data_IF_520540319318
#
_entry.id   IF_520540319318
#
_cell.length_a   1.000
_cell.length_b   1.000
_cell.length_c   1.000
_cell.angle_alpha   90.00
_cell.angle_beta   90.00
_cell.angle_gamma   90.00
#
_symmetry.space_group_name_H-M   'P 1'
#
loop_
_entity.id
_entity.type
_entity.pdbx_description
1 polymer ?
#
# COMPACT_ATOMS: atom_id res chain seq x y z
N UNK A 1 57.56 -32.21 18.39
CA UNK A 1 55.40 -31.87 19.25
C UNK A 1 55.08 -30.76 18.36
N UNK A 2 53.80 -30.08 18.11
CA UNK A 2 52.57 -31.13 17.91
C UNK A 2 51.47 -30.18 17.60
N UNK A 3 50.58 -31.03 16.94
CA UNK A 3 49.71 -30.05 15.86
C UNK A 3 48.51 -29.75 16.86
N UNK A 4 47.36 -28.96 16.42
CA UNK A 4 46.34 -28.23 16.44
C UNK A 4 45.70 -27.42 17.12
N UNK A 5 44.85 -26.44 17.00
CA UNK A 5 43.44 -26.18 17.39
C UNK A 5 42.99 -24.64 16.14
N UNK A 6 42.47 -24.93 14.79
CA UNK A 6 41.19 -25.16 15.01
C UNK A 6 40.46 -23.66 15.00
N UNK A 7 39.65 -22.53 14.42
CA UNK A 7 38.54 -23.10 13.38
C UNK A 7 37.57 -22.62 14.59
N UNK A 8 35.98 -21.72 14.07
CA UNK A 8 35.69 -21.27 14.28
C UNK A 8 35.12 -19.99 15.01
N UNK A 9 34.96 -19.02 14.06
CA UNK A 9 33.86 -17.88 14.50
C UNK A 9 34.00 -16.95 13.30
N UNK A 10 33.46 -17.24 11.76
CA UNK A 10 33.12 -16.58 10.96
C UNK A 10 31.94 -17.20 10.23
N UNK A 11 30.71 -17.36 10.99
CA UNK A 11 29.81 -17.92 10.67
C UNK A 11 28.08 -17.25 11.40
N UNK A 12 27.25 -16.51 11.39
CA UNK A 12 26.11 -16.22 11.71
C UNK A 12 25.95 -14.33 12.00
N UNK A 13 25.38 -13.95 10.60
CA UNK A 13 24.57 -13.29 10.85
C UNK A 13 24.18 -12.64 9.14
N UNK A 14 23.82 -13.78 9.04
CA UNK A 14 22.88 -13.35 7.86
C UNK A 14 21.24 -13.62 8.86
N UNK A 15 20.14 -12.63 8.77
CA UNK A 15 19.29 -12.15 9.31
C UNK A 15 18.04 -12.81 7.82
N UNK A 16 17.21 -13.72 7.33
CA UNK A 16 16.37 -14.49 7.07
C UNK A 16 15.23 -13.04 6.43
N UNK A 17 15.85 -13.14 5.42
CA UNK A 17 15.01 -12.79 4.31
C UNK A 17 13.93 -13.34 3.81
N UNK A 18 12.13 -12.96 4.08
CA UNK A 18 11.29 -13.54 3.45
C UNK A 18 10.85 -13.57 1.89
N UNK A 19 12.02 -14.25 1.41
CA UNK A 19 11.61 -13.50 0.01
C UNK A 19 10.53 -14.44 -0.82
N UNK A 20 9.94 -13.89 -1.98
CA UNK A 20 8.67 -14.52 -1.71
C UNK A 20 9.08 -14.15 -3.83
N UNK A 21 9.61 -15.20 -4.62
CA UNK A 21 9.44 -15.57 -6.06
C UNK A 21 8.48 -15.36 -7.20
N UNK A 22 8.79 -15.18 -8.16
CA UNK A 22 7.91 -14.90 -9.08
C UNK A 22 6.31 -15.57 -9.14
N UNK A 23 5.46 -15.14 -8.75
CA UNK A 23 4.16 -15.48 -8.85
C UNK A 23 3.47 -16.56 -10.35
N UNK A 24 3.15 -17.21 -9.96
CA UNK A 24 2.31 -17.83 -11.26
C UNK A 24 0.86 -17.49 -10.80
N UNK A 25 -0.06 -17.43 -11.26
CA UNK A 25 -1.43 -16.80 -11.16
C UNK A 25 -2.79 -17.75 -11.91
N UNK A 26 -3.35 -18.45 -11.14
CA UNK A 26 -4.39 -19.33 -11.64
C UNK A 26 -6.01 -18.47 -11.14
N UNK A 27 -6.40 -18.88 -12.21
CA UNK A 27 -7.96 -18.64 -11.61
C UNK A 27 -9.14 -19.86 -11.64
N UNK A 28 -9.81 -19.63 -10.60
CA UNK A 28 -10.51 -20.59 -10.76
C UNK A 28 -12.43 -20.52 -10.46
N UNK A 29 -13.45 -20.31 -11.17
CA UNK A 29 -14.93 -20.33 -10.35
C UNK A 29 -14.84 -20.90 -9.27
N UNK A 30 -15.25 -19.69 -7.89
CA UNK A 30 -15.11 -20.10 -6.64
C UNK A 30 -16.45 -20.06 -6.12
N UNK A 31 -17.54 -19.71 -7.18
CA UNK A 31 -18.91 -19.68 -7.09
C UNK A 31 -19.38 -18.17 -7.65
N UNK A 32 -21.07 -17.95 -7.74
CA UNK A 32 -21.33 -16.91 -8.63
C UNK A 32 -21.17 -15.72 -8.00
N UNK A 33 -20.38 -15.37 -6.86
CA UNK A 33 -19.57 -13.88 -6.43
C UNK A 33 -18.26 -14.15 -6.01
N UNK A 34 -17.34 -14.92 -5.76
CA UNK A 34 -16.03 -15.19 -6.02
C UNK A 34 -15.37 -15.92 -6.65
N UNK A 35 -14.01 -15.00 -6.94
CA UNK A 35 -12.74 -15.77 -7.83
C UNK A 35 -11.68 -16.48 -6.56
N UNK A 36 -11.39 -17.53 -6.84
CA UNK A 36 -10.81 -18.57 -5.99
C UNK A 36 -8.95 -17.82 -7.19
N UNK A 37 -8.00 -17.21 -6.52
CA UNK A 37 -6.78 -17.01 -6.81
C UNK A 37 -5.79 -17.39 -6.20
N UNK A 38 -4.58 -18.35 -6.58
CA UNK A 38 -3.64 -18.68 -6.26
C UNK A 38 -2.29 -18.05 -6.16
N UNK A 39 -1.37 -18.02 -5.23
CA UNK A 39 -0.03 -17.44 -5.15
C UNK A 39 0.58 -18.29 -5.17
N UNK A 40 1.85 -18.37 -5.40
CA UNK A 40 3.13 -19.20 -4.93
C UNK A 40 3.63 -18.62 -3.61
N UNK A 41 4.37 -19.63 -3.18
CA UNK A 41 4.74 -19.89 -1.29
C UNK A 41 6.19 -19.95 -1.75
N UNK A 42 6.93 -18.81 -1.00
CA UNK A 42 8.75 -19.14 -1.15
C UNK A 42 8.83 -20.51 -0.44
N UNK A 43 10.07 -20.69 -1.00
CA UNK A 43 10.99 -21.97 0.01
C UNK A 43 11.10 -21.01 1.31
N UNK A 44 11.54 -19.82 1.65
CA UNK A 44 11.97 -19.48 2.95
C UNK A 44 10.74 -19.11 3.90
N UNK A 45 9.61 -18.76 3.50
CA UNK A 45 8.10 -19.47 3.98
C UNK A 45 7.62 -20.51 4.43
N UNK A 46 8.31 -21.87 3.23
CA UNK A 46 7.96 -23.38 3.67
C UNK A 46 9.03 -23.57 4.86
N UNK A 47 10.42 -23.03 4.98
CA UNK A 47 10.83 -23.02 6.39
C UNK A 47 10.37 -22.77 7.44
N UNK A 48 10.12 -21.63 7.78
CA UNK A 48 9.46 -20.65 8.88
C UNK A 48 8.04 -22.08 9.33
N UNK A 49 7.27 -22.30 8.61
CA UNK A 49 6.29 -23.46 8.70
C UNK A 49 6.59 -24.62 9.75
N UNK A 50 8.05 -25.28 9.66
CA UNK A 50 8.56 -26.13 10.34
C UNK A 50 7.83 -27.18 10.32
N UNK A 51 7.26 -27.95 11.20
CA UNK A 51 6.62 -29.14 11.51
C UNK A 51 5.50 -29.38 10.27
N UNK A 52 4.42 -28.16 10.73
CA UNK A 52 3.61 -27.32 9.93
C UNK A 52 3.54 -28.21 8.31
N UNK A 53 4.98 -27.55 7.60
CA UNK A 53 4.88 -27.81 6.41
C UNK A 53 5.55 -29.37 6.11
N UNK A 54 5.63 -30.27 6.81
CA UNK A 54 5.83 -31.71 6.23
C UNK A 54 5.03 -32.76 6.72
N UNK A 55 3.42 -32.12 7.49
CA UNK A 55 2.70 -32.86 7.45
C UNK A 55 2.12 -33.38 6.24
N UNK A 56 1.52 -34.59 6.41
CA UNK A 56 0.81 -35.05 4.63
C UNK A 56 0.01 -35.34 4.14
N UNK A 57 -1.11 -33.68 4.92
CA UNK A 57 -2.59 -34.39 3.86
C UNK A 57 -2.51 -33.24 2.71
N UNK A 58 -3.77 -33.14 2.02
CA UNK A 58 -4.22 -31.92 0.97
C UNK A 58 -5.03 -30.67 1.54
N UNK A 59 -4.95 -30.07 1.63
CA UNK A 59 -5.90 -28.97 1.82
C UNK A 59 -5.57 -27.81 2.93
N UNK A 60 -6.38 -27.26 3.29
CA UNK A 60 -5.59 -25.95 4.05
C UNK A 60 -4.56 -26.70 5.26
N UNK A 61 -3.78 -26.02 5.62
CA UNK A 61 -2.60 -26.30 6.33
C UNK A 61 -3.10 -25.44 7.74
N UNK A 62 -3.46 -26.11 9.09
CA UNK A 62 -4.21 -26.23 10.42
C UNK A 62 -2.70 -25.26 10.75
N UNK A 63 -2.88 -24.70 11.61
CA UNK A 63 -2.16 -23.77 12.50
C UNK A 63 -2.52 -23.39 13.80
N UNK A 64 -1.98 -24.30 14.91
CA UNK A 64 -2.23 -24.40 15.86
C UNK A 64 -2.29 -23.20 17.04
N UNK A 65 -1.67 -22.12 16.71
CA UNK A 65 -1.42 -20.65 17.42
C UNK A 65 -1.64 -19.60 16.30
N UNK A 66 -2.77 -19.12 16.83
CA UNK A 66 -3.11 -17.68 15.78
C UNK A 66 -2.57 -16.49 16.54
N UNK A 67 -1.83 -15.85 16.14
CA UNK A 67 -1.58 -14.29 16.58
C UNK A 67 -2.69 -13.53 16.03
N UNK A 68 -2.77 -12.52 17.37
CA UNK A 68 -3.97 -11.62 17.10
C UNK A 68 -3.59 -10.14 16.01
N UNK A 69 -4.43 -9.95 15.02
CA UNK A 69 -4.52 -9.15 14.13
C UNK A 69 -4.29 -7.92 14.93
N UNK A 70 -3.52 -6.80 14.37
CA UNK A 70 -3.09 -5.55 14.41
C UNK A 70 -3.98 -4.28 13.27
N UNK A 71 -5.01 -3.45 14.18
CA UNK A 71 -5.85 -2.99 12.87
C UNK A 71 -4.62 -2.35 12.31
N UNK A 72 -4.74 -1.82 10.96
CA UNK A 72 -3.62 -1.20 9.76
C UNK A 72 -4.53 -0.29 9.13
N UNK A 73 -4.06 0.69 8.53
CA UNK A 73 -4.34 1.26 7.47
C UNK A 73 -3.52 1.72 5.92
N UNK A 74 -3.67 1.27 4.87
CA UNK A 74 -2.83 1.68 4.19
C UNK A 74 -3.60 2.27 2.73
N UNK A 75 -3.22 3.03 2.15
CA UNK A 75 -3.72 4.07 1.36
C UNK A 75 -3.04 4.02 -0.49
N UNK A 76 -3.76 4.32 -1.46
CA UNK A 76 -2.92 4.07 -2.63
C UNK A 76 -3.50 5.29 -2.94
N UNK A 77 -2.41 6.75 -3.36
CA UNK A 77 -1.95 7.74 -3.58
C UNK A 77 -1.97 7.91 -5.18
N UNK A 78 -2.76 8.01 -5.93
CA UNK A 78 -3.20 7.78 -7.72
C UNK A 78 -3.09 9.33 -8.08
N UNK A 79 -2.73 9.37 -9.48
CA UNK A 79 -2.73 10.77 -9.93
C UNK A 79 -3.13 10.23 -11.61
N UNK A 80 -3.49 10.72 -12.42
CA UNK A 80 -3.09 10.72 -14.27
C UNK A 80 -1.93 10.99 -14.39
N UNK A 81 -1.82 10.03 -15.59
CA UNK A 81 -0.18 9.86 -16.42
C UNK A 81 0.12 11.50 -16.62
N UNK A 82 0.75 12.15 -16.81
CA UNK A 82 0.96 13.49 -17.18
C UNK A 82 0.98 13.32 -19.02
N UNK A 83 0.03 14.10 -19.76
CA UNK A 83 0.24 14.30 -20.93
C UNK A 83 -1.64 13.79 -21.74
N UNK A 84 -2.71 13.21 -20.92
CA UNK A 84 -3.88 12.62 -21.56
C UNK A 84 -4.98 13.84 -21.28
N UNK A 85 -4.78 14.58 -20.11
CA UNK A 85 -5.63 15.33 -19.52
C UNK A 85 -5.03 17.04 -19.63
N UNK A 86 -4.71 17.62 -20.09
CA UNK A 86 -4.47 19.16 -20.32
C UNK A 86 -4.59 19.68 -21.63
N UNK A 87 -5.63 20.01 -21.69
CA UNK A 87 -6.23 20.64 -23.16
C UNK A 87 -6.82 22.05 -22.91
N UNK A 88 -6.37 22.48 -21.27
CA UNK A 88 -6.85 24.00 -21.03
C UNK A 88 -5.55 24.66 -20.63
N UNK A 89 -4.79 25.42 -21.10
CA UNK A 89 -3.85 26.42 -20.56
C UNK A 89 -3.43 27.26 -21.56
N UNK A 90 -3.54 28.36 -22.18
CA UNK A 90 -3.60 29.53 -23.08
C UNK A 90 -1.71 29.78 -23.09
N UNK A 91 -1.30 29.43 -24.27
CA UNK A 91 0.48 29.63 -24.65
C UNK A 91 0.24 30.74 -24.60
N UNK A 92 1.29 31.24 -23.76
CA UNK A 92 1.48 32.98 -23.94
C UNK A 92 2.81 32.91 -24.58
N UNK A 93 2.88 33.83 -25.34
CA UNK A 93 3.96 34.11 -26.64
C UNK A 93 5.16 34.68 -25.58
N UNK A 94 6.55 34.38 -26.00
CA UNK A 94 7.83 34.81 -25.73
C UNK A 94 8.81 34.48 -26.75
N UNK A 95 9.43 35.48 -26.95
CA UNK A 95 10.62 35.39 -28.19
C UNK A 95 11.90 35.39 -27.73
N UNK A 96 13.30 34.63 -28.34
CA UNK A 96 14.40 34.51 -28.38
C UNK A 96 15.28 34.13 -26.79
N UNK A 97 16.32 33.27 -27.00
CA UNK A 97 17.34 32.88 -28.08
C UNK A 97 18.14 31.67 -27.90
N UNK A 98 18.31 30.88 -28.48
CA UNK A 98 19.87 30.55 -28.82
C UNK A 98 20.53 28.97 -27.84
N UNK A 99 20.31 27.83 -28.44
CA UNK A 99 20.94 26.72 -29.27
C UNK A 99 22.03 26.57 -27.47
N UNK A 100 21.79 24.57 -26.94
CA UNK A 100 22.96 24.14 -27.61
C UNK A 100 22.33 22.67 -27.36
N UNK A 101 22.04 21.85 -28.24
CA UNK A 101 21.63 20.09 -28.12
C UNK A 101 23.07 19.67 -28.43
N UNK A 102 23.49 18.97 -27.84
CA UNK A 102 22.26 17.27 -28.12
C UNK A 102 22.00 16.25 -27.14
N UNK A 103 21.10 15.26 -27.35
CA UNK A 103 20.61 14.30 -28.40
C UNK A 103 18.95 14.06 -27.90
N UNK A 104 18.21 14.20 -28.38
CA UNK A 104 16.83 13.56 -28.07
C UNK A 104 17.21 12.44 -28.53
N UNK A 105 16.92 11.44 -27.98
CA UNK A 105 16.89 9.65 -28.42
C UNK A 105 15.41 9.77 -27.99
N UNK A 106 14.70 9.99 -29.39
CA UNK A 106 13.21 9.72 -29.64
C UNK A 106 12.69 8.38 -28.78
N UNK A 107 11.80 8.64 -27.52
CA UNK A 107 11.17 7.87 -26.72
C UNK A 107 10.22 7.05 -27.60
N UNK A 108 10.62 6.01 -27.68
CA UNK A 108 10.01 4.77 -27.90
C UNK A 108 8.47 4.63 -27.85
N UNK A 109 7.56 5.20 -29.17
CA UNK A 109 6.06 4.90 -29.39
C UNK A 109 5.30 4.30 -28.44
N UNK A 110 4.80 5.16 -27.57
CA UNK A 110 3.74 4.31 -26.49
C UNK A 110 2.86 3.91 -26.90
N UNK A 111 3.04 2.84 -27.29
CA UNK A 111 1.45 1.54 -27.69
C UNK A 111 0.89 2.05 -26.42
N UNK A 112 -0.55 2.42 -25.71
CA UNK A 112 -1.44 2.01 -24.81
C UNK A 112 -0.69 1.93 -23.57
N UNK A 113 0.00 3.13 -22.93
CA UNK A 113 0.71 2.71 -21.54
C UNK A 113 -0.50 3.16 -20.57
N UNK A 114 -0.36 2.91 -19.07
CA UNK A 114 -1.24 2.78 -18.49
C UNK A 114 -1.37 4.53 -18.04
N UNK A 115 -2.51 4.89 -17.43
CA UNK A 115 -3.92 5.81 -17.59
C UNK A 115 -2.98 6.63 -16.21
N UNK A 116 -3.38 5.64 -15.30
CA UNK A 116 -3.24 6.19 -13.71
C UNK A 116 -1.83 5.81 -13.07
N UNK A 117 -0.98 6.73 -12.98
CA UNK A 117 0.35 6.18 -11.81
C UNK A 117 -0.48 5.63 -10.39
N UNK A 118 0.23 5.14 -8.97
CA UNK A 118 -0.26 5.12 -8.13
C UNK A 118 1.37 5.27 -7.36
N UNK A 119 1.59 5.81 -6.12
CA UNK A 119 2.43 6.50 -5.26
C UNK A 119 3.07 5.22 -4.78
N UNK A 120 4.09 4.17 -4.61
CA UNK A 120 4.81 3.19 -3.92
C UNK A 120 5.91 3.84 -3.69
N UNK A 121 6.45 2.95 -2.23
CA UNK A 121 7.79 3.09 -1.35
C UNK A 121 8.23 1.57 -1.70
N UNK A 122 9.61 1.24 -1.50
CA UNK A 122 10.44 -0.07 -1.29
C UNK A 122 10.60 -0.12 0.17
N UNK A 123 10.10 -0.67 0.73
CA UNK A 123 10.46 -1.33 2.09
C UNK A 123 12.28 -1.35 2.81
N UNK A 124 12.76 -1.14 3.59
CA UNK A 124 14.14 -1.26 3.41
C UNK A 124 14.57 -3.05 3.71
N UNK A 125 15.31 -3.34 3.14
CA UNK A 125 15.74 -4.86 3.33
C UNK A 125 16.18 -5.22 4.96
N UNK A 126 15.78 -4.19 6.16
CA UNK A 126 16.32 -4.41 7.04
C UNK A 126 15.04 -4.42 7.85
N UNK A 127 13.94 -4.31 7.62
CA UNK A 127 12.49 -4.46 8.38
C UNK A 127 11.88 -5.32 8.88
N UNK A 128 11.09 -5.71 9.56
CA UNK A 128 10.90 -7.09 10.35
C UNK A 128 9.95 -7.69 9.42
N UNK A 129 9.30 -6.96 8.78
CA UNK A 129 7.86 -7.49 7.50
C UNK A 129 8.02 -6.86 6.57
N UNK A 130 7.51 -7.36 5.50
CA UNK A 130 7.58 -7.31 4.38
C UNK A 130 8.84 -6.64 3.84
N UNK A 131 10.16 -6.69 4.05
CA UNK A 131 11.90 -6.14 3.21
C UNK A 131 11.69 -6.31 2.08
N UNK A 132 12.09 -5.24 1.38
CA UNK A 132 12.61 -5.35 -0.23
C UNK A 132 11.04 -4.96 -1.11
N UNK A 133 9.92 -5.04 0.10
CA UNK A 133 8.87 -5.68 -0.33
C UNK A 133 8.57 -3.71 -1.27
N UNK A 134 7.78 -3.46 -2.51
CA UNK A 134 6.72 -2.34 -2.93
C UNK A 134 5.20 -2.06 -1.92
N UNK A 135 5.29 -1.41 -1.87
CA UNK A 135 4.29 -0.89 -0.45
C UNK A 135 3.39 -0.07 -0.39
N UNK A 136 2.03 0.28 -0.52
CA UNK A 136 1.67 1.32 -0.53
C UNK A 136 1.85 2.64 0.65
N UNK A 137 1.82 4.12 1.20
CA UNK A 137 1.68 4.30 2.62
C UNK A 137 0.38 3.91 3.28
N UNK A 138 0.97 3.25 4.48
CA UNK A 138 0.34 2.60 5.44
C UNK A 138 0.59 1.94 6.91
N UNK A 139 0.25 1.92 7.68
CA UNK A 139 0.68 1.57 8.97
C UNK A 139 -0.22 0.94 9.85
N UNK A 140 0.37 1.45 11.46
CA UNK A 140 -0.49 0.28 12.35
C UNK A 140 -1.38 1.67 12.73
N UNK A 141 -3.09 1.63 13.11
CA UNK A 141 -3.83 2.42 14.09
C UNK A 141 -2.67 2.58 15.24
N UNK A 142 -2.43 3.97 15.91
CA UNK A 142 -2.24 4.44 16.80
C UNK A 142 -3.50 5.23 18.05
N UNK A 143 -3.44 4.88 19.04
CA UNK A 143 -5.02 4.89 20.35
C UNK A 143 -4.73 6.73 20.03
N UNK A 144 -3.75 7.28 20.21
CA UNK A 144 -3.95 8.82 19.40
C UNK A 144 -4.89 9.05 18.30
N UNK A 145 -5.15 8.25 17.16
CA UNK A 145 -5.90 8.30 15.87
C UNK A 145 -7.57 8.28 16.39
N UNK A 146 -7.54 7.94 17.55
CA UNK A 146 -9.00 7.78 18.40
C UNK A 146 -9.57 9.30 18.79
N UNK A 147 -8.59 10.17 18.49
CA UNK A 147 -8.96 11.69 19.12
C UNK A 147 -10.77 12.26 18.70
N UNK A 148 -11.14 12.51 19.14
CA UNK A 148 -12.76 12.73 19.41
C UNK A 148 -12.73 14.14 18.91
N UNK A 149 -12.06 15.05 19.55
CA UNK A 149 -11.79 16.34 18.99
C UNK A 149 -11.25 16.59 17.68
N UNK A 150 -10.72 16.02 16.55
CA UNK A 150 -10.57 15.94 15.44
C UNK A 150 -11.67 16.19 14.57
N UNK A 151 -10.84 17.72 13.92
CA UNK A 151 -11.69 18.15 13.01
C UNK A 151 -11.81 17.10 12.10
N UNK A 152 -13.16 17.84 11.36
CA UNK A 152 -13.39 15.86 10.67
C UNK A 152 -14.66 17.13 9.49
N UNK A 153 -14.37 16.98 7.86
CA UNK A 153 -15.32 17.32 6.94
C UNK A 153 -15.20 15.99 6.37
N UNK A 154 -16.73 15.79 5.43
CA UNK A 154 -16.94 14.74 4.90
C UNK A 154 -17.72 13.41 5.45
N UNK A 155 -17.55 12.69 5.08
CA UNK A 155 -18.85 11.36 5.48
C UNK A 155 -18.47 11.35 6.69
N UNK A 156 -19.76 11.25 7.48
CA UNK A 156 -19.60 10.96 9.81
C UNK A 156 -18.74 9.80 9.97
N UNK A 157 -18.08 9.57 11.03
CA UNK A 157 -17.93 8.43 11.39
C UNK A 157 -18.73 7.22 11.54
N UNK A 158 -20.15 7.59 11.66
CA UNK A 158 -21.33 6.68 10.98
C UNK A 158 -20.89 6.23 9.98
N UNK A 159 -20.71 6.98 8.89
CA UNK A 159 -21.40 6.56 7.38
C UNK A 159 -20.08 5.62 7.19
N UNK A 160 -18.39 5.92 7.57
CA UNK A 160 -17.19 5.28 7.26
C UNK A 160 -18.01 4.26 8.37
N UNK A 161 -18.34 3.99 9.15
CA UNK A 161 -18.40 2.44 9.88
C UNK A 161 -18.76 1.42 8.78
N UNK A 162 -20.04 2.03 8.00
CA UNK A 162 -21.03 1.34 7.63
C UNK A 162 -20.14 0.92 6.05
N UNK A 163 -19.17 2.00 5.58
CA UNK A 163 -17.86 1.43 4.70
C UNK A 163 -17.94 0.56 4.84
N UNK A 164 -16.94 0.63 5.88
CA UNK A 164 -15.73 -0.62 6.48
C UNK A 164 -16.06 -1.76 6.57
N UNK A 165 -17.18 -2.20 6.58
CA UNK A 165 -17.64 -3.18 6.88
C UNK A 165 -18.77 -3.25 7.79
N UNK A 166 -19.90 -2.43 8.03
CA UNK A 166 -20.20 -2.49 9.45
C UNK A 166 -19.47 -2.21 11.02
N UNK A 167 -18.24 -1.65 10.97
CA UNK A 167 -17.61 -1.65 12.09
C UNK A 167 -18.20 -0.70 13.54
N UNK A 168 -17.81 -0.35 14.19
CA UNK A 168 -18.12 0.51 15.59
C UNK A 168 -17.79 2.09 14.76
N UNK A 169 -18.51 3.06 15.17
CA UNK A 169 -17.98 4.38 14.67
C UNK A 169 -16.76 5.05 14.98
N UNK A 170 -15.89 4.43 16.28
CA UNK A 170 -14.77 4.28 17.34
C UNK A 170 -13.80 3.89 16.13
N UNK A 171 -13.92 2.71 15.86
CA UNK A 171 -12.74 2.41 15.12
C UNK A 171 -12.89 2.80 13.59
N UNK A 172 -13.73 3.41 13.49
CA UNK A 172 -14.30 3.43 11.59
C UNK A 172 -13.38 5.42 11.61
N UNK A 173 -13.29 5.61 13.07
CA UNK A 173 -12.46 7.02 12.97
C UNK A 173 -10.97 6.89 13.04
N UNK A 174 -10.87 5.49 13.64
CA UNK A 174 -9.28 5.42 13.77
C UNK A 174 -8.35 4.87 12.92
N UNK A 175 -9.54 4.10 11.88
CA UNK A 175 -8.73 3.82 10.52
C UNK A 175 -9.03 5.07 9.65
N UNK A 176 -9.34 5.70 9.75
CA UNK A 176 -9.72 7.00 8.44
C UNK A 176 -8.63 8.25 8.61
N UNK A 177 -8.39 8.18 9.98
CA UNK A 177 -7.64 9.24 11.20
C UNK A 177 -6.27 8.47 10.70
N UNK A 178 -5.53 7.29 10.89
CA UNK A 178 -4.35 6.47 10.78
C UNK A 178 -4.23 6.70 9.18
N UNK A 179 -5.43 6.31 8.35
CA UNK A 179 -4.92 6.40 7.01
C UNK A 179 -4.60 7.44 6.39
N UNK A 180 -5.13 8.99 6.93
CA UNK A 180 -4.20 10.34 6.62
C UNK A 180 -3.16 10.54 7.20
N UNK A 181 -2.87 10.19 8.46
CA UNK A 181 -1.70 10.28 9.47
C UNK A 181 -0.37 9.83 8.20
N UNK A 182 -1.00 8.42 8.50
CA UNK A 182 0.66 7.51 7.24
C UNK A 182 1.10 7.89 6.67
N UNK A 183 0.09 8.63 5.59
CA UNK A 183 -0.33 9.21 4.26
C UNK A 183 1.22 10.51 4.54
N UNK A 184 0.61 11.24 5.59
CA UNK A 184 1.50 12.37 5.71
C UNK A 184 3.08 12.02 6.26
N UNK A 185 3.11 10.97 7.09
CA UNK A 185 4.07 10.83 7.64
C UNK A 185 5.29 9.98 6.76
N UNK A 186 4.43 8.90 6.08
CA UNK A 186 5.26 9.09 5.35
C UNK A 186 5.98 9.29 3.54
N UNK A 187 5.63 9.74 3.21
CA UNK A 187 5.03 10.66 1.85
C UNK A 187 4.77 12.22 1.96
N UNK A 188 4.24 12.86 2.85
CA UNK A 188 4.32 14.64 2.88
C UNK A 188 2.81 14.74 2.11
N UNK A 189 2.04 13.79 1.66
CA UNK A 189 0.70 14.07 1.28
C UNK A 189 -0.38 14.15 2.22
N UNK A 190 -0.90 15.90 2.76
CA UNK A 190 -1.81 15.37 3.30
C UNK A 190 -2.73 16.03 3.46
N UNK A 191 -4.03 15.36 3.52
CA UNK A 191 -5.60 15.11 3.31
C UNK A 191 -6.36 15.88 3.83
N UNK A 192 -5.93 17.01 4.10
CA UNK A 192 -6.39 18.35 5.24
C UNK A 192 -6.71 19.65 4.47
N UNK A 193 -7.25 20.72 5.07
CA UNK A 193 -7.93 21.98 4.93
C UNK A 193 -8.26 23.01 5.79
N UNK A 194 -8.37 24.21 5.59
CA UNK A 194 -9.17 25.29 6.46
C UNK A 194 -10.48 24.76 6.65
N UNK A 195 -11.14 23.67 5.58
CA UNK A 195 -12.71 24.10 5.80
C UNK A 195 -12.96 22.85 4.86
N UNK A 196 -14.71 22.51 4.55
CA UNK A 196 -14.67 21.35 3.95
C UNK A 196 -14.50 21.24 2.11
N UNK A 197 -14.33 22.61 2.05
CA UNK A 197 -14.33 23.01 0.18
C UNK A 197 -12.62 23.26 -0.27
N UNK A 198 -11.69 23.85 0.81
CA UNK A 198 -10.11 24.19 0.49
C UNK A 198 -9.64 23.25 0.65
N UNK A 199 -8.48 22.99 0.39
CA UNK A 199 -6.98 22.30 0.33
C UNK A 199 -6.17 22.80 0.91
N UNK A 200 -4.88 22.62 1.76
CA UNK A 200 -3.71 22.86 1.86
C UNK A 200 -3.28 22.38 0.49
N UNK A 201 -2.50 23.45 -0.23
CA UNK A 201 -2.10 23.50 -1.48
C UNK A 201 -0.31 22.58 -1.74
N UNK A 202 0.12 23.22 -0.79
CA UNK A 202 2.31 23.25 -0.63
C UNK A 202 2.38 22.87 0.71
N UNK A 203 3.08 21.38 0.60
CA UNK A 203 3.43 21.09 1.99
C UNK A 203 4.67 20.94 2.06
N UNK A 204 5.60 21.78 1.04
CA UNK A 204 6.72 20.68 0.92
C UNK A 204 7.85 21.96 1.79
N UNK A 205 7.02 23.00 2.45
CA UNK A 205 8.40 24.18 2.75
C UNK A 205 8.60 23.70 4.20
N UNK A 206 9.90 24.37 4.78
CA UNK A 206 10.31 23.47 6.11
C UNK A 206 9.55 23.72 7.42
N UNK A 207 8.49 24.63 7.44
CA UNK A 207 7.20 24.50 8.45
C UNK A 207 6.42 22.58 8.42
N UNK A 208 6.18 22.39 7.37
CA UNK A 208 5.69 21.75 7.30
C UNK A 208 6.46 19.75 7.43
N UNK A 209 7.78 19.91 7.13
CA UNK A 209 8.95 19.21 7.77
C UNK A 209 8.97 18.84 9.02
N UNK A 210 8.87 20.32 9.34
CA UNK A 210 8.69 19.77 10.89
C UNK A 210 7.92 19.67 11.75
N UNK A 211 6.60 19.61 10.91
CA UNK A 211 5.53 19.16 11.39
C UNK A 211 5.29 17.25 11.72
N UNK A 212 6.04 16.82 10.60
CA UNK A 212 5.85 15.24 9.91
C UNK A 212 6.98 14.92 10.68
N UNK A 213 8.30 15.77 11.40
CA UNK A 213 9.85 15.08 12.29
C UNK A 213 8.76 14.87 13.46
N UNK A 214 7.81 16.00 13.93
CA UNK A 214 6.98 16.00 15.19
C UNK A 214 6.31 14.99 15.60
N UNK A 215 5.23 14.13 14.32
CA UNK A 215 4.39 12.80 14.26
C UNK A 215 5.83 12.05 14.29
N UNK A 216 6.40 11.87 13.62
CA UNK A 216 7.54 11.14 13.77
C UNK A 216 7.92 10.23 14.67
N UNK A 217 8.53 11.40 15.05
CA UNK A 217 8.86 11.31 16.75
C UNK A 217 8.23 11.39 17.87
N UNK A 218 7.06 11.11 17.91
CA UNK A 218 5.87 11.32 18.57
C UNK A 218 5.90 12.72 19.98
N UNK A 219 6.03 13.65 19.38
CA UNK A 219 5.98 14.85 20.27
C UNK A 219 4.70 15.13 19.99
N UNK A 220 3.93 15.25 18.48
CA UNK A 220 2.70 15.75 18.68
C UNK A 220 1.77 14.39 18.20
N UNK A 221 0.10 14.41 18.44
CA UNK A 221 -1.05 13.38 17.38
C UNK A 221 -1.12 14.70 16.22
N UNK A 222 -1.26 13.66 15.49
CA UNK A 222 -2.32 14.08 14.05
C UNK A 222 -3.40 14.92 13.93
N UNK A 223 -3.92 14.42 15.17
CA UNK A 223 -5.12 15.65 15.82
C UNK A 223 -4.74 16.81 16.26
N UNK A 224 -3.47 16.71 17.26
CA UNK A 224 -3.07 18.09 17.77
C UNK A 224 -2.58 18.72 16.66
N UNK A 225 -1.31 18.50 15.63
CA UNK A 225 -1.35 19.68 14.63
C UNK A 225 -2.26 19.68 13.70
N UNK A 226 -3.44 19.50 13.29
CA UNK A 226 -4.50 20.02 12.53
C UNK A 226 -5.32 21.31 13.42
N UNK A 227 -5.79 20.48 14.78
CA UNK A 227 -6.21 21.48 15.41
C UNK A 227 -5.26 22.73 15.68
N UNK A 228 -3.82 22.65 15.99
CA UNK A 228 -3.42 24.02 16.40
C UNK A 228 -2.98 24.67 15.14
N UNK A 229 -3.32 23.92 13.89
CA UNK A 229 -2.99 24.71 12.23
C UNK A 229 -4.31 25.44 11.64
N UNK A 230 -5.70 25.11 12.51
CA UNK A 230 -7.00 25.29 12.35
C UNK A 230 -7.29 24.48 10.85
N UNK A 231 -6.97 23.48 10.93
CA UNK A 231 -7.32 22.37 9.84
C UNK A 231 -8.35 21.29 10.07
N UNK A 232 -9.01 20.90 9.58
CA UNK A 232 -10.10 20.10 9.43
C UNK A 232 -9.36 18.83 8.74
N UNK A 233 -9.49 17.67 9.08
CA UNK A 233 -9.68 16.12 7.95
C UNK A 233 -10.45 16.40 7.05
N UNK A 234 -10.17 16.22 5.73
CA UNK A 234 -11.05 15.71 4.31
C UNK A 234 -10.76 14.31 4.30
N UNK A 235 -12.00 13.84 4.98
CA UNK A 235 -12.48 12.46 4.84
C UNK A 235 -13.04 12.27 3.87
N UNK A 236 -13.75 13.35 3.00
CA UNK A 236 -13.84 12.90 1.68
C UNK A 236 -12.99 12.58 0.27
N UNK A 237 -11.99 12.57 0.87
CA UNK A 237 -10.64 12.56 -0.07
C UNK A 237 -10.09 10.95 -0.26
N UNK A 238 -10.84 10.10 1.19
CA UNK A 238 -10.64 9.03 0.93
C UNK A 238 -11.72 8.10 0.14
N UNK A 239 -11.34 6.99 -0.17
CA UNK A 239 -12.47 6.10 -0.58
C UNK A 239 -11.84 4.64 0.08
N UNK A 240 -12.72 4.38 0.68
CA UNK A 240 -12.75 2.90 1.12
C UNK A 240 -12.48 1.65 -0.30
N UNK A 241 -11.60 0.66 -0.30
CA UNK A 241 -11.22 0.03 -1.00
C UNK A 241 -10.93 -1.49 -0.99
N UNK A 242 -10.29 -1.86 0.00
CA UNK A 242 -9.94 -3.53 0.62
C UNK A 242 -10.23 -3.98 1.87
N UNK A 243 -10.46 -4.69 2.47
CA UNK A 243 -10.19 -5.45 4.02
C UNK A 243 -9.39 -6.46 3.88
N UNK A 244 -8.40 -6.59 4.15
CA UNK A 244 -7.05 -7.79 4.24
C UNK A 244 -6.78 -7.59 5.37
N UNK A 245 -6.78 -9.31 5.80
CA UNK A 245 -5.96 -9.93 6.87
C UNK A 245 -5.04 -11.00 6.51
N UNK A 246 -3.54 -10.47 7.60
CA UNK A 246 -2.81 -11.48 7.19
C UNK A 246 -2.93 -12.51 7.91
N UNK A 247 -2.48 -14.08 7.34
CA UNK A 247 -2.82 -15.34 6.87
C UNK A 247 -2.42 -15.83 8.90
N UNK A 248 -2.75 -16.67 9.16
CA UNK A 248 -2.67 -17.30 10.67
C UNK A 248 -1.14 -18.05 10.56
N UNK A 249 -0.82 -18.14 9.76
CA UNK A 249 0.61 -18.61 9.82
C UNK A 249 1.45 -17.52 10.27
N UNK A 250 1.50 -16.17 9.45
CA UNK A 250 2.30 -14.99 9.80
C UNK A 250 2.03 -14.68 11.44
N UNK A 251 3.17 -14.51 12.06
CA UNK A 251 3.34 -14.10 13.91
C UNK A 251 3.26 -13.32 13.79
N UNK A 252 2.93 -12.14 12.89
CA UNK A 252 2.94 -10.65 12.91
C UNK A 252 1.81 -10.84 11.66
N UNK A 253 0.71 -9.93 12.06
CA UNK A 253 -0.80 -10.16 11.60
C UNK A 253 -0.97 -8.45 11.84
N UNK A 254 -1.92 -7.84 10.36
CA UNK A 254 -2.43 -7.37 10.51
C UNK A 254 -3.79 -7.14 9.94
N UNK A 255 -4.77 -6.33 10.48
CA UNK A 255 -5.72 -6.57 10.03
C UNK A 255 -6.13 -5.12 9.35
N UNK A 256 -6.32 -5.00 8.10
CA UNK A 256 -5.79 -3.80 7.39
C UNK A 256 -6.95 -3.33 6.55
N UNK A 257 -7.30 -1.89 6.52
CA UNK A 257 -8.09 -1.71 5.71
C UNK A 257 -7.52 -0.66 4.39
N UNK A 258 -7.84 -0.82 3.44
CA UNK A 258 -7.26 0.11 2.17
C UNK A 258 -7.99 0.84 2.05
N UNK A 259 -7.54 2.61 1.46
CA UNK A 259 -8.11 3.28 1.12
C UNK A 259 -7.59 3.85 -0.29
N UNK A 260 -8.11 4.63 -1.04
CA UNK A 260 -7.59 5.24 -1.99
C UNK A 260 -7.85 6.81 -2.01
N UNK A 261 -6.59 7.75 -2.93
CA UNK A 261 -6.83 9.06 -3.02
C UNK A 261 -6.05 9.67 -4.24
N UNK A 262 -6.79 10.64 -4.16
CA UNK A 262 -6.38 11.30 -5.45
C UNK A 262 -4.98 12.43 -5.17
N UNK A 263 -4.31 12.09 -5.59
CA UNK A 263 -2.94 13.58 -4.79
C UNK A 263 -3.42 15.13 -5.06
N UNK A 264 -4.01 15.61 -3.93
CA UNK A 264 -3.90 16.81 -3.75
C UNK A 264 -3.48 17.71 -4.81
N UNK A 265 -4.03 18.75 -5.14
CA UNK A 265 -3.17 19.34 -6.32
C UNK A 265 -2.32 20.36 -5.70
N UNK A 266 -1.71 20.71 -6.26
CA UNK A 266 0.18 21.61 -5.85
C UNK A 266 0.69 20.74 -4.39
N UNK A 267 1.11 19.66 -4.26
CA UNK A 267 1.41 18.99 -2.83
C UNK A 267 2.22 18.00 -3.88
N UNK A 268 3.80 17.82 -3.54
CA UNK A 268 4.38 16.53 -4.18
C UNK A 268 4.92 15.73 -3.22
N UNK A 269 4.34 14.79 -3.75
CA UNK A 269 4.55 13.02 -2.36
C UNK A 269 6.50 12.92 -2.77
N UNK A 270 6.98 12.93 -1.28
CA UNK A 270 8.62 12.94 -1.53
C UNK A 270 9.29 11.32 -0.53
N UNK A 271 10.00 11.01 -0.72
CA UNK A 271 10.86 9.92 -0.77
C UNK A 271 11.49 9.96 1.33
N UNK A 272 11.10 10.81 1.47
CA UNK A 272 12.03 11.22 3.21
C UNK A 272 11.25 10.50 4.55
N UNK A 273 11.48 9.33 4.69
CA UNK A 273 10.83 8.12 5.17
C UNK A 273 12.16 7.65 5.85
N UNK A 274 12.28 6.86 7.17
CA UNK A 274 13.43 6.01 7.62
C UNK A 274 13.09 4.78 7.18
N UNK A 275 11.84 4.21 6.92
CA UNK A 275 11.27 3.71 6.35
C UNK A 275 11.56 2.95 4.80
N UNK A 276 11.47 3.17 3.84
CA UNK A 276 11.87 2.88 2.71
C UNK A 276 13.27 3.31 2.11
N UNK A 277 13.74 2.65 1.05
CA UNK A 277 15.07 2.57 0.14
C UNK A 277 14.82 3.85 -0.70
N UNK A 278 13.10 4.00 -1.21
CA UNK A 278 13.20 4.57 -2.37
C UNK A 278 11.53 4.83 -2.30
N UNK A 279 11.30 5.86 -2.64
CA UNK A 279 9.73 6.17 -3.23
C UNK A 279 9.49 6.89 -4.43
N UNK A 280 8.56 6.45 -4.99
CA UNK A 280 8.18 7.17 -6.48
C UNK A 280 6.55 6.63 -6.93
N UNK A 281 6.24 7.67 -8.35
CA UNK A 281 5.54 7.14 -8.80
C UNK A 281 5.47 6.15 -10.02
N UNK A 282 4.85 4.82 -9.87
CA UNK A 282 4.84 3.59 -10.51
C UNK A 282 3.94 3.83 -11.63
N UNK A 283 4.18 3.02 -12.94
CA UNK A 283 3.49 2.77 -13.55
C UNK A 283 2.64 1.45 -13.20
N UNK A 284 1.53 1.04 -13.34
CA UNK A 284 0.77 -0.56 -12.25
C UNK A 284 1.29 -1.32 -13.40
N UNK A 285 1.30 -1.30 -14.93
CA UNK A 285 1.68 -2.57 -16.02
C UNK A 285 3.35 -2.62 -15.97
N UNK A 286 4.15 -1.39 -15.54
CA UNK A 286 5.47 -1.74 -15.93
C UNK A 286 5.97 -2.61 -14.28
N UNK A 287 5.34 -2.36 -13.31
CA UNK A 287 5.29 -2.61 -11.73
C UNK A 287 4.86 -4.36 -12.24
N UNK A 288 3.99 -4.66 -12.33
CA UNK A 288 3.84 -5.98 -12.31
C UNK A 288 4.30 -7.31 -13.41
N UNK A 289 4.94 -6.35 -14.44
CA UNK A 289 6.35 -6.71 -15.43
C UNK A 289 7.30 -7.12 -14.81
N UNK A 290 7.45 -6.21 -13.90
CA UNK A 290 8.65 -6.03 -12.87
C UNK A 290 8.23 -7.33 -12.34
N UNK A 291 7.23 -7.53 -11.42
CA UNK A 291 7.08 -8.91 -10.68
C UNK A 291 7.33 -10.10 -11.41
N UNK A 292 6.44 -10.40 -12.29
CA UNK A 292 6.64 -11.66 -13.10
C UNK A 292 8.01 -11.79 -13.39
N UNK A 293 9.00 -10.97 -13.68
CA UNK A 293 10.32 -11.17 -14.01
C UNK A 293 11.18 -11.59 -12.94
N UNK A 294 10.60 -11.10 -11.75
CA UNK A 294 11.67 -11.23 -10.09
C UNK A 294 11.68 -10.15 -9.84
N UNK A 295 12.05 -8.98 -10.77
CA UNK A 295 12.61 -7.90 -10.17
C UNK A 295 12.03 -6.88 -9.20
N UNK A 296 11.33 -7.17 -8.92
CA UNK A 296 10.24 -6.81 -7.50
C UNK A 296 9.44 -7.65 -6.72
N UNK A 297 9.02 -7.35 -5.77
CA UNK A 297 8.20 -7.71 -4.61
C UNK A 297 7.29 -7.79 -4.26
N UNK A 298 6.41 -8.13 -4.22
CA UNK A 298 4.70 -7.89 -3.90
C UNK A 298 4.31 -8.53 -2.64
N UNK A 299 2.97 -8.41 -1.49
CA UNK A 299 2.53 -9.18 -1.25
C UNK A 299 1.04 -9.57 -2.10
N UNK A 300 0.43 -10.23 -2.24
CA UNK A 300 -1.19 -10.38 -2.89
C UNK A 300 -2.11 -9.26 -2.90
N UNK A 301 -2.37 -8.79 -1.22
CA UNK A 301 -3.11 -7.45 -1.24
C UNK A 301 -2.63 -6.75 -2.11
N UNK A 302 -1.87 -5.86 -2.24
CA UNK A 302 -0.62 -5.16 -3.28
C UNK A 302 -0.58 -5.25 -4.55
N UNK A 303 -0.31 -7.01 -4.80
CA UNK A 303 -0.55 -7.11 -5.98
C UNK A 303 -2.36 -7.01 -6.83
N UNK A 304 -3.02 -6.98 -6.09
CA UNK A 304 -4.40 -6.76 -6.35
C UNK A 304 -5.04 -5.70 -6.67
N UNK A 305 -4.51 -5.07 -5.58
CA UNK A 305 -4.59 -3.18 -6.09
C UNK A 305 -4.09 -3.05 -6.73
N UNK A 306 -2.45 -2.97 -7.16
CA UNK A 306 -2.24 -2.56 -8.52
C UNK A 306 -2.62 -2.88 -9.98
N UNK A 307 -3.26 -4.26 -9.75
CA UNK A 307 -3.61 -4.67 -10.98
C UNK A 307 -5.12 -4.14 -11.13
N UNK A 308 -6.00 -3.45 -10.32
CA UNK A 308 -7.09 -2.64 -10.57
C UNK A 308 -6.88 -1.37 -10.61
N UNK A 309 -5.77 -0.46 -10.27
CA UNK A 309 -5.30 1.01 -10.52
C UNK A 309 -4.51 0.79 -11.90
N UNK A 310 -4.28 -0.34 -12.75
CA UNK A 310 -3.76 -0.75 -13.97
C UNK A 310 -4.82 -0.93 -15.05
N UNK A 311 -6.14 -1.33 -14.44
CA UNK A 311 -7.47 -1.46 -15.36
C UNK A 311 -8.17 -0.32 -15.74
N UNK A 312 -8.39 0.86 -14.49
CA UNK A 312 -8.54 2.24 -14.66
C UNK A 312 -8.39 3.31 -15.95
N UNK A 313 -9.22 3.28 -16.78
CA UNK A 313 -8.72 4.51 -17.93
C UNK A 313 -8.86 5.99 -17.15
N UNK A 314 -8.82 6.09 -16.40
CA UNK A 314 -8.55 7.45 -15.56
C UNK A 314 -8.55 7.05 -13.59
N UNK A 315 -8.31 8.06 -13.15
CA UNK A 315 -8.22 8.54 -11.76
C UNK A 315 -9.63 8.85 -11.28
N UNK A 316 -10.43 9.26 -11.90
CA UNK A 316 -12.00 9.46 -11.81
C UNK A 316 -12.92 8.74 -11.94
N UNK A 317 -12.59 7.71 -12.73
CA UNK A 317 -13.37 6.40 -12.93
C UNK A 317 -13.02 5.26 -11.79
N UNK A 318 -11.45 5.24 -11.69
CA UNK A 318 -10.45 4.60 -10.53
C UNK A 318 -11.63 4.72 -9.22
N UNK A 319 -11.46 6.48 -8.87
CA UNK A 319 -11.64 6.60 -7.34
C UNK A 319 -13.21 6.51 -7.52
N UNK A 320 -14.55 6.94 -8.28
CA UNK A 320 -15.77 6.76 -8.53
C UNK A 320 -16.07 4.93 -8.86
N UNK A 321 -15.37 4.60 -8.23
CA UNK A 321 -15.39 2.69 -8.14
C UNK A 321 -15.92 2.49 -6.67
N UNK A 322 -16.33 1.76 -6.18
CA UNK A 322 -16.86 1.09 -4.79
C UNK A 322 -17.05 -0.34 -4.35
N UNK A 323 -15.43 -0.86 -4.59
CA UNK A 323 -15.74 -2.47 -3.86
C UNK A 323 -16.39 -2.77 -2.75
N UNK A 324 -16.59 -4.00 -3.08
CA UNK A 324 -17.15 -4.57 -1.82
C UNK A 324 -15.76 -4.58 -0.81
N UNK A 325 -16.30 -3.62 0.63
CA UNK A 325 -15.66 -4.20 1.24
C UNK A 325 -15.68 -5.88 1.94
N UNK A 326 -15.40 -6.56 1.77
CA UNK A 326 -15.21 -8.06 2.25
C UNK A 326 -13.65 -8.34 2.38
N UNK A 327 -13.95 -9.02 4.05
CA UNK A 327 -12.85 -9.38 4.54
C UNK A 327 -12.04 -10.56 3.48
N UNK A 328 -10.85 -10.27 2.94
CA UNK A 328 -9.82 -11.12 2.90
C UNK A 328 -9.02 -11.54 3.46
N UNK A 329 -8.64 -13.28 3.15
CA UNK A 329 -7.89 -13.39 4.59
C UNK A 329 -7.49 -14.58 3.51
N UNK A 330 -6.06 -14.79 3.19
CA UNK A 330 -5.21 -15.58 2.33
C UNK A 330 -5.22 -16.96 3.24
N UNK A 331 -5.12 -17.85 2.91
CA UNK A 331 -4.96 -19.43 3.59
C UNK A 331 -4.19 -20.42 2.99
N UNK A 332 -3.49 -20.55 3.97
CA UNK A 332 -1.91 -21.68 3.09
C UNK A 332 -2.62 -22.97 2.77
N UNK A 333 -2.38 -23.70 1.71
CA UNK A 333 -3.14 -25.06 1.85
C UNK A 333 -1.96 -25.63 0.89
N UNK A 334 -2.02 -27.07 0.95
CA UNK A 334 -1.18 -28.01 0.27
C UNK A 334 -2.48 -28.70 -0.69
N UNK A 335 -1.09 -28.57 -1.87
CA UNK A 335 -1.88 -29.63 -3.44
C UNK A 335 -1.57 -31.42 -3.22
N UNK A 336 -2.19 -32.07 -3.77
CA UNK A 336 -1.69 -33.20 -3.88
C UNK A 336 -0.09 -33.67 -4.03
N UNK A 337 0.09 -32.57 -4.97
CA UNK A 337 2.07 -32.96 -5.05
C UNK A 337 2.65 -32.69 -3.57
N UNK A 338 2.08 -32.14 -2.58
CA UNK A 338 2.71 -31.86 -1.32
C UNK A 338 3.20 -30.13 -0.99
N UNK A 339 3.31 -29.43 -2.47
CA UNK A 339 3.43 -28.15 -2.81
C UNK A 339 2.37 -27.27 -2.19
N UNK A 340 3.24 -26.08 -1.30
CA UNK A 340 2.29 -25.51 -0.74
C UNK A 340 2.07 -24.26 -1.71
N UNK A 341 0.47 -23.86 -1.54
CA UNK A 341 0.41 -22.25 -1.98
C UNK A 341 -0.21 -21.70 -1.36
N UNK A 342 -0.65 -20.25 -1.16
CA UNK A 342 -1.51 -19.39 -0.61
C UNK A 342 -3.10 -19.74 -1.78
N UNK A 343 -3.77 -19.74 -1.03
CA UNK A 343 -5.12 -19.32 -1.85
C UNK A 343 -6.02 -18.39 -1.64
N UNK A 344 -6.35 -17.54 -1.83
CA UNK A 344 -7.17 -16.31 -1.99
C UNK A 344 -8.38 -16.61 -2.83
N UNK A 345 -9.33 -16.03 -1.62
CA UNK A 345 -10.87 -15.81 -2.36
C UNK A 345 -11.60 -14.50 -2.56
N UNK A 346 -11.05 -13.56 -3.97
CA UNK A 346 -11.68 -12.22 -4.05
C UNK A 346 -12.88 -11.92 -4.57
N UNK A 347 -13.59 -11.27 -3.93
CA UNK A 347 -14.86 -10.98 -4.33
C UNK A 347 -14.95 -10.14 -5.62
N UNK A 348 -16.05 -11.05 -6.63
CA UNK A 348 -16.66 -10.38 -7.75
C UNK A 348 -17.01 -8.79 -7.42
N UNK A 349 -16.10 -8.24 -8.07
CA UNK A 349 -16.44 -6.54 -8.51
C UNK A 349 -17.40 -6.74 -9.87
N UNK A 350 -18.39 -6.12 -9.17
CA UNK A 350 -18.74 -5.46 -10.37
C UNK A 350 -19.10 -4.21 -10.97
N UNK A 351 -19.26 -3.92 -12.24
CA UNK A 351 -18.16 -3.33 -12.97
C UNK A 351 -16.52 -3.03 -13.54
N UNK A 352 -16.19 -1.93 -14.01
CA UNK A 352 -15.10 -1.53 -14.04
C UNK A 352 -14.33 -0.69 -13.08
N UNK A 353 -13.20 -0.73 -12.28
CA UNK A 353 -12.12 -1.53 -11.91
C UNK A 353 -12.90 -3.13 -11.47
#
# INVERSE_FOLDING_TARGET
MTRDARSQDAASRDAMSSDITPFDITLHDGGPDVVVRWFEVSEDLVSMLGPAATDGGTGPVEIAEVAPARAAATVMVVRDVAGRGDASAPRAVGEGALEATPSAAEAPNVSDGDAVEVFMLRRRASMAFAPNRMVFPGGGVDARDADADLPWAGPSPKRWAEWLGAIDEAEARELVAAAAREVFEECGVLLAGPDEERLVGDVSGEEWEAERDRLLSREQSFAEMLIRRGLVLRTDLLRPWAHWVTPEFEPRRYDTRFFAARLPEGQIPDDRTSEADSADWVRPRELLAALAEGRAAMLPPTVVCVEQVAEAPDTETFLAWAPPMRRIMPVLERTDSGTLRMRVELPVAGGRP
#
